data_IF_320262843903
#
_entry.id   IF_320262843903
#
_cell.length_a   1.000
_cell.length_b   1.000
_cell.length_c   1.000
_cell.angle_alpha   90.00
_cell.angle_beta   90.00
_cell.angle_gamma   90.00
#
_symmetry.space_group_name_H-M   'P 1'
#
loop_
_entity.id
_entity.type
_entity.pdbx_description
1 polymer ?
#
# COMPACT_ATOMS: atom_id res chain seq x y z
N UNK A 1 23.84 -10.66 -36.18
CA UNK A 1 22.66 -9.78 -36.42
C UNK A 1 21.62 -10.24 -35.72
N UNK A 2 21.64 -10.09 -34.56
CA UNK A 2 20.19 -10.46 -33.44
C UNK A 2 19.20 -10.22 -34.07
N UNK A 3 17.89 -11.52 -33.57
CA UNK A 3 16.15 -11.04 -34.09
C UNK A 3 15.57 -10.37 -34.18
N UNK A 4 14.70 -9.87 -35.17
CA UNK A 4 13.61 -9.04 -35.32
C UNK A 4 12.76 -10.26 -34.53
N UNK A 5 12.21 -9.88 -33.27
CA UNK A 5 10.93 -10.17 -32.50
C UNK A 5 9.81 -9.58 -32.46
N UNK A 6 8.99 -10.07 -33.85
CA UNK A 6 7.26 -9.82 -33.62
C UNK A 6 6.73 -9.99 -32.69
N UNK A 7 6.33 -8.95 -31.95
CA UNK A 7 5.48 -8.83 -30.91
C UNK A 7 3.58 -8.95 -31.72
N UNK A 8 3.42 -10.26 -31.69
CA UNK A 8 2.23 -10.97 -31.89
C UNK A 8 1.24 -10.72 -30.56
N UNK A 9 0.21 -9.96 -30.96
CA UNK A 9 -1.02 -9.85 -30.34
C UNK A 9 -1.78 -11.41 -29.87
N UNK A 10 -1.11 -11.80 -28.05
CA UNK A 10 -2.06 -13.10 -27.65
C UNK A 10 -3.41 -12.30 -26.85
N UNK A 11 -4.30 -13.81 -27.45
CA UNK A 11 -5.49 -13.41 -26.88
C UNK A 11 -5.84 -13.52 -25.31
N UNK A 12 -5.78 -12.49 -24.77
CA UNK A 12 -6.36 -12.45 -23.42
C UNK A 12 -7.84 -13.56 -23.12
N UNK A 13 -7.81 -14.83 -23.09
CA UNK A 13 -9.32 -15.45 -23.08
C UNK A 13 -8.57 -16.98 -21.96
N UNK A 14 -8.50 -16.61 -20.69
CA UNK A 14 -8.35 -17.59 -19.79
C UNK A 14 -7.97 -17.24 -18.27
N UNK A 15 -9.22 -17.47 -18.11
CA UNK A 15 -9.10 -16.92 -16.60
C UNK A 15 -8.34 -18.48 -15.44
N UNK A 16 -6.98 -18.22 -15.43
CA UNK A 16 -6.41 -19.23 -14.64
C UNK A 16 -6.86 -18.72 -13.14
N UNK A 17 -7.57 -19.20 -12.76
CA UNK A 17 -7.33 -19.22 -11.05
C UNK A 17 -6.70 -19.70 -10.62
N UNK A 18 -5.37 -18.41 -10.24
CA UNK A 18 -4.40 -18.72 -9.21
C UNK A 18 -5.13 -19.31 -7.86
N UNK A 19 -4.45 -19.68 -7.06
CA UNK A 19 -4.98 -20.30 -5.77
C UNK A 19 -4.89 -18.90 -5.30
N UNK A 20 -6.65 -18.72 -4.84
CA UNK A 20 -6.53 -17.15 -4.06
C UNK A 20 -5.63 -16.82 -3.17
N UNK A 21 -4.54 -16.54 -2.88
CA UNK A 21 -4.16 -16.74 -1.60
C UNK A 21 -5.70 -15.24 -1.23
N UNK A 22 -6.49 -15.54 -0.65
CA UNK A 22 -7.14 -14.76 0.00
C UNK A 22 -6.52 -13.35 1.18
N UNK A 23 -6.21 -12.85 0.37
CA UNK A 23 -5.99 -11.50 0.76
C UNK A 23 -7.18 -11.38 1.75
N UNK A 24 -7.45 -10.96 3.05
CA UNK A 24 -8.29 -10.57 3.63
C UNK A 24 -8.81 -9.21 3.48
N UNK A 25 -9.85 -8.97 3.16
CA UNK A 25 -10.13 -8.07 2.61
C UNK A 25 -10.22 -6.16 2.96
N UNK A 26 -9.18 -5.76 2.22
CA UNK A 26 -8.18 -4.50 2.28
C UNK A 26 -8.67 -3.28 2.47
N UNK A 27 -9.36 -2.89 4.00
CA UNK A 27 -10.04 -1.65 4.09
C UNK A 27 -9.56 -0.49 2.90
N UNK A 28 -8.47 -0.48 2.84
CA UNK A 28 -7.65 0.59 1.83
C UNK A 28 -7.95 0.61 0.18
N UNK A 29 -8.56 1.07 -0.82
CA UNK A 29 -8.55 0.50 -1.80
C UNK A 29 -7.52 1.91 -2.68
N UNK A 30 -6.55 1.57 -3.84
CA UNK A 30 -5.68 2.63 -4.34
C UNK A 30 -6.90 3.60 -4.87
N UNK A 31 -7.97 3.75 -5.38
CA UNK A 31 -8.99 4.39 -6.15
C UNK A 31 -9.11 5.45 -4.61
N UNK A 32 -9.52 4.99 -3.06
CA UNK A 32 -9.90 5.94 -2.48
C UNK A 32 -8.53 6.70 -2.01
N UNK A 33 -6.82 6.22 -1.78
CA UNK A 33 -6.32 6.83 -1.90
C UNK A 33 -5.66 8.14 -2.53
N UNK A 34 -5.90 7.57 -3.77
CA UNK A 34 -6.19 8.61 -4.98
C UNK A 34 -6.71 9.74 -4.89
N UNK A 35 -8.06 9.42 -4.83
CA UNK A 35 -9.46 10.60 -4.58
C UNK A 35 -9.06 10.93 -3.17
N UNK A 36 -8.07 11.05 -2.17
CA UNK A 36 -7.73 11.52 -0.61
C UNK A 36 -7.43 12.74 -0.93
N UNK A 37 -7.97 13.64 -0.92
CA UNK A 37 -7.76 15.31 -0.89
C UNK A 37 -7.58 15.90 0.15
N UNK A 38 -6.72 16.88 0.12
CA UNK A 38 -6.10 17.22 1.90
C UNK A 38 -7.27 18.45 2.28
N UNK A 39 -7.78 18.19 3.12
CA UNK A 39 -8.89 18.67 4.19
C UNK A 39 -8.41 19.54 4.81
N UNK A 40 -9.13 20.72 5.61
CA UNK A 40 -8.97 21.78 6.68
C UNK A 40 -8.04 21.30 7.67
N UNK A 41 -8.21 19.95 8.19
CA UNK A 41 -7.59 19.31 8.76
C UNK A 41 -7.17 17.87 8.67
N UNK A 42 -5.76 17.87 8.37
CA UNK A 42 -4.84 16.51 8.87
C UNK A 42 -5.84 15.48 9.55
N UNK A 43 -5.68 14.69 8.52
CA UNK A 43 -6.63 13.22 9.02
C UNK A 43 -5.79 12.17 8.20
N UNK A 44 -6.74 10.98 9.11
CA UNK A 44 -6.15 9.51 9.11
C UNK A 44 -6.81 8.60 8.00
N UNK A 45 -6.11 7.79 7.06
CA UNK A 45 -6.98 6.77 6.16
C UNK A 45 -6.52 5.18 6.58
N UNK A 46 -6.88 4.49 7.58
CA UNK A 46 -6.36 3.34 7.95
C UNK A 46 -6.65 1.98 6.79
N UNK A 47 -5.32 1.54 6.62
CA UNK A 47 -5.66 0.31 6.14
C UNK A 47 -5.39 -1.02 6.75
N UNK A 48 -5.66 -1.07 7.94
CA UNK A 48 -5.63 -2.25 9.02
C UNK A 48 -4.04 -2.63 9.28
N UNK A 49 -4.31 -3.03 10.37
CA UNK A 49 -2.83 -3.92 10.98
C UNK A 49 -2.06 -3.12 11.25
N UNK A 50 -1.99 -1.22 11.65
CA UNK A 50 -1.50 -0.53 12.26
C UNK A 50 -0.71 0.56 11.18
N UNK A 51 -1.35 0.26 9.83
CA UNK A 51 -1.23 1.05 8.47
C UNK A 51 -2.08 1.72 8.30
N UNK A 52 -1.76 2.92 8.57
CA UNK A 52 -2.48 4.29 8.05
C UNK A 52 -1.85 5.26 6.84
N UNK A 53 -3.07 5.92 5.94
CA UNK A 53 -2.61 7.45 5.08
C UNK A 53 -2.54 8.27 6.05
N UNK A 54 -1.69 9.33 6.35
CA UNK A 54 -1.54 10.81 6.90
C UNK A 54 -2.05 11.31 5.45
N UNK A 55 -2.78 12.38 5.93
CA UNK A 55 -2.97 13.31 4.43
C UNK A 55 -3.03 14.37 5.43
N UNK A 56 -1.63 15.19 4.80
CA UNK A 56 -1.93 17.45 5.76
C UNK A 56 -2.62 17.72 4.89
N UNK A 57 -2.80 18.69 5.19
CA UNK A 57 -3.51 20.05 4.97
C UNK A 57 -2.67 20.83 3.85
N UNK A 58 -1.46 20.57 3.67
CA UNK A 58 -0.78 21.27 2.76
C UNK A 58 -0.63 19.87 1.46
N UNK A 59 -1.22 19.10 1.52
CA UNK A 59 -1.74 18.51 0.16
C UNK A 59 -0.72 17.14 0.17
N UNK A 60 0.15 17.13 1.31
CA UNK A 60 1.44 15.38 1.06
C UNK A 60 0.80 15.02 1.99
N UNK A 61 0.89 13.41 1.62
CA UNK A 61 0.17 11.85 1.91
C UNK A 61 1.38 11.60 2.33
N UNK A 62 1.06 11.33 3.29
CA UNK A 62 2.41 9.98 4.32
C UNK A 62 1.50 8.76 4.41
N UNK A 63 2.71 7.82 4.15
CA UNK A 63 2.27 6.55 4.72
C UNK A 63 3.28 5.78 5.96
N UNK A 64 1.78 6.05 6.52
CA UNK A 64 2.75 5.89 8.37
C UNK A 64 1.87 4.14 9.15
N UNK A 65 3.23 3.44 9.75
CA UNK A 65 2.55 2.53 10.13
C UNK A 65 2.78 2.60 12.47
N UNK A 66 1.67 2.67 12.60
CA UNK A 66 1.68 2.23 14.07
C UNK A 66 1.46 1.66 14.70
N UNK A 67 3.15 1.17 15.61
CA UNK A 67 2.99 -0.50 16.07
C UNK A 67 3.86 0.21 17.48
N UNK A 68 3.54 -1.29 18.62
CA UNK A 68 4.63 -1.49 19.75
C UNK A 68 5.55 -2.27 19.62
N UNK A 69 7.18 -1.63 20.33
CA UNK A 69 8.41 -2.20 20.61
C UNK A 69 8.17 -2.05 22.18
N UNK A 70 8.55 -3.22 23.03
CA UNK A 70 8.87 -3.03 24.21
C UNK A 70 7.93 -2.62 24.69
N UNK A 71 6.71 -2.15 24.65
CA UNK A 71 5.73 -1.98 25.44
C UNK A 71 5.59 -0.19 25.25
N UNK A 72 6.33 -0.23 24.03
CA UNK A 72 6.43 1.50 23.71
C UNK A 72 6.08 1.59 22.10
N UNK A 73 4.94 2.70 22.22
CA UNK A 73 4.35 2.90 21.19
C UNK A 73 5.54 3.50 19.66
N UNK A 74 5.75 2.94 18.37
CA UNK A 74 6.63 3.66 17.29
C UNK A 74 5.75 4.36 16.97
N UNK A 75 6.19 4.88 15.79
CA UNK A 75 5.74 4.80 14.35
C UNK A 75 6.83 4.72 13.49
N UNK A 76 6.51 4.41 12.35
CA UNK A 76 7.60 4.15 11.40
C UNK A 76 7.08 4.55 10.24
N UNK A 77 7.79 5.35 9.28
CA UNK A 77 7.38 6.14 7.84
C UNK A 77 7.76 5.46 6.99
N UNK A 78 6.81 5.10 5.85
CA UNK A 78 7.45 4.05 4.82
C UNK A 78 7.86 5.07 3.62
N UNK A 79 7.38 6.23 3.34
CA UNK A 79 7.48 7.23 2.33
C UNK A 79 6.51 8.16 2.08
N UNK A 80 6.17 8.91 1.13
CA UNK A 80 5.17 9.94 0.77
C UNK A 80 4.68 9.20 -0.18
N UNK A 81 3.50 9.45 -0.59
CA UNK A 81 2.50 9.12 -2.10
C UNK A 81 2.60 9.95 -3.01
N UNK A 82 2.84 10.02 -4.09
CA UNK A 82 2.26 8.92 -5.06
C UNK A 82 4.07 8.08 -5.05
N UNK A 83 5.47 8.05 -4.49
CA UNK A 83 6.60 7.68 -4.68
C UNK A 83 6.21 6.26 -4.06
N UNK A 84 5.56 5.85 -3.26
CA UNK A 84 5.58 4.79 -2.48
C UNK A 84 4.14 4.57 -2.62
N UNK A 85 3.52 3.33 -3.75
CA UNK A 85 1.92 2.90 -3.69
C UNK A 85 1.84 2.24 -2.31
N UNK A 86 0.07 1.83 -2.66
CA UNK A 86 -0.71 1.21 -1.65
C UNK A 86 0.34 -0.31 -1.49
N UNK A 87 0.71 -0.65 -2.40
CA UNK A 87 1.16 -2.66 -2.90
C UNK A 87 2.43 -2.42 -2.41
N UNK A 88 3.03 -1.48 -2.33
CA UNK A 88 4.94 -1.76 -2.20
C UNK A 88 4.59 -1.33 -0.41
N UNK A 89 3.51 -0.78 0.27
CA UNK A 89 3.31 -0.62 1.80
C UNK A 89 3.27 -1.42 2.00
N UNK A 90 2.41 -2.42 1.78
CA UNK A 90 1.94 -3.59 2.07
C UNK A 90 2.99 -4.60 2.24
N UNK A 91 3.88 -4.73 0.98
CA UNK A 91 4.83 -5.20 0.68
C UNK A 91 6.15 -5.27 1.96
N UNK A 92 6.17 -3.70 2.21
CA UNK A 92 7.01 -3.71 3.10
C UNK A 92 6.57 -3.94 4.33
N UNK A 93 5.44 -3.69 4.88
CA UNK A 93 4.95 -3.95 6.04
C UNK A 93 4.75 -5.64 6.15
N UNK A 94 4.82 -6.90 5.30
CA UNK A 94 4.82 -7.99 5.68
C UNK A 94 5.97 -8.62 5.81
N UNK A 95 6.91 -8.03 5.02
CA UNK A 95 8.39 -8.23 5.69
C UNK A 95 9.03 -7.31 7.16
N UNK A 96 8.09 -6.96 7.58
CA UNK A 96 8.29 -6.36 8.67
C UNK A 96 7.94 -7.74 9.69
N UNK A 97 8.90 -7.85 11.21
CA UNK A 97 8.41 -9.16 11.89
C UNK A 97 7.70 -8.40 12.50
N UNK A 98 6.54 -9.55 13.28
CA UNK A 98 5.31 -9.14 14.09
C UNK A 98 6.05 -8.21 15.16
N UNK A 99 5.84 -6.94 15.19
CA UNK A 99 6.14 -6.41 15.71
C UNK A 99 5.08 -5.72 17.14
N UNK A 100 5.04 -7.00 17.75
CA UNK A 100 4.21 -7.12 18.49
C UNK A 100 4.59 -8.83 19.68
N UNK A 101 5.38 -8.09 20.54
CA UNK A 101 5.19 -8.55 21.96
C UNK A 101 5.38 -7.36 22.88
#
# INVERSE_FOLDING_TARGET
MSTRIKYILGHYGGHKRCPHFEVPPMKLTARQVDTAKPKEKPYKLSDGGGLYLEVATSGSRYWRLKYRYAGKEKRLAFGVYPEVSLGKVRISRSFLPKLTR
#
